data_IF_491248804348
#
_entry.id   IF_491248804348
#
_cell.length_a   1.000
_cell.length_b   1.000
_cell.length_c   1.000
_cell.angle_alpha   90.00
_cell.angle_beta   90.00
_cell.angle_gamma   90.00
#
_symmetry.space_group_name_H-M   'P 1'
#
loop_
_entity.id
_entity.type
_entity.pdbx_description
1 polymer ?
#
# COMPACT_ATOMS: atom_id res chain seq x y z
N UNK A 1 34.21 37.06 11.91
CA UNK A 1 35.29 36.95 11.05
C UNK A 1 34.47 35.48 10.75
N UNK A 2 33.80 34.80 9.63
CA UNK A 2 33.43 33.31 8.84
C UNK A 2 33.82 32.09 9.30
N UNK A 3 33.19 31.27 10.00
CA UNK A 3 33.41 30.00 10.28
C UNK A 3 33.06 29.46 8.63
N UNK A 4 33.63 29.25 7.74
CA UNK A 4 33.77 28.38 7.06
C UNK A 4 33.85 26.87 6.74
N UNK A 5 32.73 26.41 6.70
CA UNK A 5 32.93 24.28 6.66
C UNK A 5 32.43 24.32 5.28
N UNK A 6 33.99 24.10 5.15
CA UNK A 6 34.46 23.41 3.66
C UNK A 6 33.56 21.38 3.44
N UNK A 7 32.45 21.90 3.16
CA UNK A 7 32.25 19.92 2.73
C UNK A 7 33.40 18.88 2.06
N UNK A 8 34.56 18.97 3.14
CA UNK A 8 35.47 17.92 2.79
C UNK A 8 34.46 16.84 2.15
N UNK A 9 35.03 16.70 0.62
CA UNK A 9 34.60 15.64 -0.19
C UNK A 9 34.77 14.10 0.65
N UNK A 10 33.55 13.46 1.18
CA UNK A 10 33.64 12.20 2.03
C UNK A 10 34.63 11.62 1.01
N UNK A 11 35.93 11.14 1.12
CA UNK A 11 36.21 9.92 0.31
C UNK A 11 36.07 9.18 0.91
N UNK A 12 35.43 8.25 0.10
CA UNK A 12 35.15 6.91 0.28
C UNK A 12 36.00 5.78 0.78
N UNK A 13 35.68 5.76 1.95
CA UNK A 13 36.48 4.62 2.70
C UNK A 13 36.13 3.24 1.65
N UNK A 14 36.53 2.67 0.82
CA UNK A 14 36.74 1.63 0.49
C UNK A 14 36.64 0.34 1.33
N UNK A 15 35.29 0.52 2.03
CA UNK A 15 35.16 -0.61 2.91
C UNK A 15 34.08 -1.82 1.99
N UNK A 16 34.27 -3.04 2.02
CA UNK A 16 34.13 -3.52 0.90
C UNK A 16 32.55 -4.21 1.47
N UNK A 17 32.63 -3.94 2.99
CA UNK A 17 31.05 -4.21 3.73
C UNK A 17 30.05 -2.78 3.28
N UNK A 18 30.48 -1.86 2.65
CA UNK A 18 29.56 -0.93 2.16
C UNK A 18 29.18 -0.57 0.34
N UNK A 19 29.67 -1.46 -0.29
CA UNK A 19 29.97 -1.74 -1.91
C UNK A 19 29.91 -2.70 -2.03
N UNK A 20 28.30 -3.61 -2.19
CA UNK A 20 28.79 -4.90 -2.59
C UNK A 20 28.87 -5.35 -3.93
N UNK A 21 28.45 -4.23 -4.66
CA UNK A 21 28.77 -4.33 -6.10
C UNK A 21 30.63 -4.11 -6.42
N UNK A 22 31.49 -3.85 -5.52
CA UNK A 22 32.75 -4.12 -6.29
C UNK A 22 33.38 -5.35 -6.13
N UNK A 23 33.72 -6.19 -7.32
CA UNK A 23 34.58 -7.24 -7.41
C UNK A 23 35.68 -7.35 -7.43
N UNK A 24 36.48 -6.46 -7.50
CA UNK A 24 37.53 -6.33 -7.69
C UNK A 24 38.55 -4.53 -7.35
N UNK A 25 39.56 -4.65 -6.80
CA UNK A 25 40.38 -3.57 -6.18
C UNK A 25 40.99 -2.42 -7.62
N UNK A 26 41.14 -1.54 -7.20
CA UNK A 26 41.72 -0.52 -8.26
C UNK A 26 42.79 -1.21 -9.30
N UNK A 27 43.74 -1.89 -8.42
CA UNK A 27 44.68 -2.14 -9.22
C UNK A 27 44.82 -3.49 -10.53
N UNK A 28 43.61 -4.36 -10.27
CA UNK A 28 43.05 -5.71 -10.46
C UNK A 28 42.15 -4.79 -12.05
N UNK A 29 41.25 -3.88 -11.66
CA UNK A 29 40.89 -3.10 -12.36
C UNK A 29 41.26 -2.79 -13.66
N UNK A 30 42.44 -2.72 -13.88
CA UNK A 30 43.58 -2.01 -14.83
C UNK A 30 43.65 -2.94 -15.96
N UNK A 31 43.90 -4.58 -15.61
CA UNK A 31 44.09 -5.45 -15.98
C UNK A 31 43.12 -6.26 -16.62
N UNK A 32 41.77 -6.58 -15.35
CA UNK A 32 40.61 -7.42 -15.73
C UNK A 32 39.98 -7.10 -17.20
N UNK A 33 38.90 -7.66 -17.78
CA UNK A 33 38.16 -7.64 -18.72
C UNK A 33 36.96 -8.21 -17.92
N UNK A 34 36.09 -8.21 -18.35
CA UNK A 34 34.62 -9.17 -17.94
C UNK A 34 33.86 -8.05 -18.57
N UNK A 35 32.61 -8.85 -18.26
CA UNK A 35 31.53 -8.46 -18.95
C UNK A 35 30.43 -8.57 -18.12
N UNK A 36 29.53 -7.32 -17.51
CA UNK A 36 28.81 -7.00 -16.54
C UNK A 36 27.58 -7.97 -17.14
N UNK A 37 26.66 -8.78 -16.47
CA UNK A 37 25.30 -9.43 -16.60
C UNK A 37 24.51 -8.38 -17.04
N UNK A 38 23.36 -8.64 -17.56
CA UNK A 38 21.99 -7.57 -17.99
C UNK A 38 21.42 -7.24 -17.07
N UNK A 39 20.97 -5.56 -17.52
CA UNK A 39 20.45 -4.76 -16.78
C UNK A 39 21.59 -4.25 -14.57
N UNK A 40 22.77 -4.52 -15.39
CA UNK A 40 23.86 -3.93 -14.75
C UNK A 40 24.94 -3.15 -15.63
N UNK A 41 25.57 -2.29 -15.37
CA UNK A 41 26.28 -1.24 -16.03
C UNK A 41 27.96 -1.67 -15.05
N UNK A 42 29.02 -1.62 -15.68
CA UNK A 42 30.10 -1.26 -15.45
C UNK A 42 30.64 0.14 -14.75
N UNK A 43 30.95 -0.15 -13.19
CA UNK A 43 31.36 0.92 -12.95
C UNK A 43 33.26 1.18 -12.28
N UNK A 44 33.92 1.63 -12.31
CA UNK A 44 34.91 2.14 -11.88
C UNK A 44 35.26 3.30 -11.42
N UNK A 45 36.02 3.36 -10.09
CA UNK A 45 36.33 4.51 -9.16
C UNK A 45 37.93 3.87 -8.77
N UNK A 46 38.57 5.50 -7.60
CA UNK A 46 39.44 5.05 -6.67
C UNK A 46 39.67 4.00 -6.20
N UNK A 47 38.65 3.29 -5.98
CA UNK A 47 38.70 2.29 -4.83
C UNK A 47 38.57 0.57 -5.75
N UNK A 48 38.05 0.81 -7.07
CA UNK A 48 37.88 -0.58 -7.59
C UNK A 48 36.75 -0.42 -8.91
N UNK A 49 36.20 -1.46 -9.34
CA UNK A 49 35.67 -1.94 -10.18
C UNK A 49 34.75 -3.41 -9.89
N UNK A 50 33.57 -2.99 -10.86
CA UNK A 50 32.33 -4.02 -10.73
C UNK A 50 30.87 -3.75 -11.61
N UNK A 51 30.23 -4.25 -11.00
CA UNK A 51 28.97 -4.31 -11.98
C UNK A 51 28.19 -3.78 -11.07
N UNK A 52 27.49 -2.87 -10.78
CA UNK A 52 26.34 -2.40 -10.44
C UNK A 52 24.87 -1.79 -11.23
N UNK A 53 23.66 -2.21 -10.50
CA UNK A 53 22.67 -2.03 -11.42
C UNK A 53 22.38 -0.65 -12.39
N UNK A 54 22.56 -1.25 -13.48
CA UNK A 54 22.08 0.18 -14.71
C UNK A 54 20.37 1.03 -14.38
N UNK A 55 20.76 1.79 -13.34
CA UNK A 55 19.45 2.75 -12.89
C UNK A 55 18.92 3.60 -13.85
N UNK A 56 17.88 4.24 -14.06
CA UNK A 56 16.91 5.10 -14.98
C UNK A 56 16.26 5.58 -14.37
N UNK A 57 15.32 6.93 -15.01
CA UNK A 57 14.12 7.36 -14.28
C UNK A 57 12.86 6.52 -14.70
N UNK A 58 12.32 6.05 -13.83
CA UNK A 58 10.75 5.32 -14.52
C UNK A 58 10.20 5.72 -13.63
N UNK A 59 8.47 5.59 -14.10
CA UNK A 59 7.30 6.27 -13.68
C UNK A 59 6.40 5.66 -12.47
N UNK A 60 6.89 6.21 -11.41
CA UNK A 60 5.99 5.52 -10.29
C UNK A 60 4.74 5.41 -10.37
N UNK A 61 4.09 4.55 -9.58
CA UNK A 61 2.62 3.99 -9.47
C UNK A 61 1.86 4.95 -9.09
N UNK A 62 2.45 5.86 -8.42
CA UNK A 62 0.94 7.32 -8.09
C UNK A 62 0.39 6.63 -6.93
N UNK A 63 -0.91 7.68 -6.54
CA UNK A 63 -1.98 7.40 -5.39
C UNK A 63 -2.91 5.69 -6.02
N UNK A 64 -3.39 5.25 -5.11
CA UNK A 64 -4.00 4.02 -5.19
C UNK A 64 -5.47 4.62 -5.56
N UNK A 65 -5.84 6.03 -5.41
CA UNK A 65 -6.77 6.63 -5.52
C UNK A 65 -6.79 8.10 -6.03
N UNK A 66 -7.01 8.10 -7.93
CA UNK A 66 -6.52 9.34 -8.25
C UNK A 66 -8.17 10.19 -8.01
N UNK A 67 -8.27 11.74 -7.63
CA UNK A 67 -9.12 12.31 -7.65
C UNK A 67 -8.55 13.69 -8.14
N UNK A 68 -9.50 14.61 -8.55
CA UNK A 68 -9.57 16.19 -9.23
C UNK A 68 -8.26 16.88 -8.10
N UNK A 69 -7.45 17.27 -8.84
CA UNK A 69 -6.72 18.15 -7.41
C UNK A 69 -6.00 17.70 -6.43
N UNK A 70 -5.31 16.29 -6.74
CA UNK A 70 -5.02 15.71 -5.85
C UNK A 70 -3.20 16.46 -5.79
N UNK A 71 -2.68 17.23 -3.99
CA UNK A 71 -1.63 18.09 -4.16
C UNK A 71 -0.76 17.25 -4.33
N UNK A 72 0.56 18.05 -5.07
CA UNK A 72 1.85 17.54 -4.97
C UNK A 72 2.05 16.95 -3.81
N UNK A 73 3.49 15.74 -3.67
CA UNK A 73 4.25 15.15 -2.74
C UNK A 73 5.18 17.01 -2.31
N UNK A 74 5.13 17.31 -0.85
CA UNK A 74 5.89 18.29 -0.19
C UNK A 74 6.91 18.07 0.03
N UNK A 75 7.29 16.70 0.01
CA UNK A 75 8.46 16.19 0.10
C UNK A 75 9.85 15.77 -0.79
N UNK A 76 9.24 16.31 -1.85
CA UNK A 76 9.78 15.54 -3.39
C UNK A 76 10.17 16.99 -3.90
N UNK A 77 11.65 16.97 -4.26
CA UNK A 77 11.36 18.25 -5.53
C UNK A 77 11.19 17.95 -6.95
N UNK A 78 11.60 18.90 -7.20
CA UNK A 78 11.25 19.45 -8.88
C UNK A 78 12.12 18.68 -9.51
N UNK A 79 11.96 17.98 -10.79
CA UNK A 79 12.87 17.48 -11.51
C UNK A 79 13.25 18.49 -12.27
N UNK A 80 15.15 18.26 -12.30
CA UNK A 80 15.70 18.87 -13.20
C UNK A 80 15.38 18.72 -14.92
N UNK A 81 15.94 19.43 -15.71
CA UNK A 81 15.72 19.28 -17.18
C UNK A 81 16.42 17.76 -17.52
N UNK A 82 17.85 17.40 -16.88
CA UNK A 82 18.46 16.37 -17.22
C UNK A 82 17.53 14.86 -16.52
N UNK A 83 16.53 15.03 -15.61
CA UNK A 83 16.05 13.87 -15.11
C UNK A 83 14.60 13.62 -16.17
N UNK A 84 14.50 12.81 -16.78
CA UNK A 84 13.77 12.50 -17.61
C UNK A 84 12.91 10.62 -17.63
N UNK A 85 12.03 10.34 -18.01
CA UNK A 85 12.09 8.92 -17.98
C UNK A 85 13.03 8.31 -19.13
N UNK A 86 13.63 7.09 -18.66
CA UNK A 86 14.92 6.14 -19.47
C UNK A 86 15.68 7.21 -19.22
N UNK A 87 16.18 8.18 -18.68
CA UNK A 87 17.48 8.88 -18.35
C UNK A 87 18.14 8.35 -17.35
N UNK A 88 19.69 8.62 -17.37
CA UNK A 88 20.15 7.78 -16.54
C UNK A 88 20.29 8.07 -14.91
N UNK A 89 20.28 7.84 -13.54
CA UNK A 89 20.29 8.22 -12.29
C UNK A 89 21.02 7.95 -11.54
N UNK A 90 21.57 8.13 -10.24
CA UNK A 90 22.79 7.42 -9.92
C UNK A 90 22.45 7.06 -7.85
N UNK A 91 21.12 7.38 -8.29
CA UNK A 91 20.45 7.26 -6.61
C UNK A 91 19.63 6.45 -7.06
N UNK A 92 19.63 4.76 -6.52
CA UNK A 92 18.20 3.81 -6.16
C UNK A 92 16.94 4.47 -5.61
N UNK A 93 16.13 4.72 -5.68
CA UNK A 93 15.22 4.94 -5.28
C UNK A 93 14.80 6.42 -5.02
N UNK A 94 15.97 7.10 -5.46
CA UNK A 94 15.39 8.86 -5.51
C UNK A 94 14.26 9.96 -6.35
N UNK A 95 13.68 10.10 -6.13
CA UNK A 95 12.41 10.64 -6.71
C UNK A 95 12.34 12.24 -7.36
N UNK A 96 11.79 12.39 -8.11
CA UNK A 96 11.60 13.92 -8.26
C UNK A 96 9.78 13.90 -9.44
N UNK A 97 9.41 15.37 -8.69
CA UNK A 97 8.28 15.58 -9.63
C UNK A 97 8.30 16.53 -10.99
N UNK A 98 8.44 15.99 -12.08
CA UNK A 98 8.25 16.19 -13.22
C UNK A 98 7.85 17.70 -13.51
N UNK A 99 7.76 18.14 -14.59
CA UNK A 99 7.09 19.63 -14.87
C UNK A 99 5.85 19.52 -15.49
N UNK A 100 5.76 18.92 -16.49
CA UNK A 100 4.01 18.48 -16.92
C UNK A 100 3.76 17.16 -15.65
N UNK A 101 2.77 17.76 -14.74
CA UNK A 101 2.61 16.53 -13.84
C UNK A 101 1.83 15.75 -14.55
N UNK A 102 2.08 14.70 -13.64
CA UNK A 102 1.62 13.16 -14.15
C UNK A 102 0.46 12.70 -13.50
N UNK A 103 -0.69 11.81 -13.96
CA UNK A 103 -1.96 11.99 -13.68
C UNK A 103 -1.94 10.88 -11.89
N UNK A 104 -2.71 10.84 -11.02
CA UNK A 104 -2.71 10.42 -10.20
C UNK A 104 -1.40 10.78 -8.79
N UNK A 105 -1.04 11.57 -9.45
CA UNK A 105 0.20 12.29 -8.13
C UNK A 105 1.22 11.46 -8.64
N UNK A 106 2.02 10.75 -9.67
CA UNK A 106 2.78 10.46 -10.31
C UNK A 106 4.18 10.95 -10.15
N UNK A 107 5.23 10.48 -9.73
CA UNK A 107 6.63 10.85 -9.87
C UNK A 107 7.32 10.07 -10.55
N UNK A 108 8.78 11.10 -11.04
CA UNK A 108 9.86 10.07 -11.64
C UNK A 108 10.92 9.14 -10.07
N UNK A 109 10.91 8.01 -10.73
CA UNK A 109 11.51 6.99 -9.49
C UNK A 109 12.78 6.71 -10.06
N UNK A 110 14.03 6.58 -9.74
CA UNK A 110 15.45 6.17 -10.09
C UNK A 110 15.15 4.70 -9.84
N UNK A 111 14.79 3.50 -11.04
CA UNK A 111 15.00 2.38 -10.49
C UNK A 111 15.75 1.53 -11.98
N UNK A 112 15.75 -0.15 -11.82
CA UNK A 112 16.69 -0.66 -12.36
C UNK A 112 15.79 -0.84 -13.44
N UNK A 113 13.90 -0.78 -13.22
CA UNK A 113 12.81 -1.21 -14.05
C UNK A 113 11.48 -0.86 -14.03
N UNK A 114 10.45 -0.37 -14.67
CA UNK A 114 9.54 0.27 -14.79
C UNK A 114 8.92 -1.23 -13.76
N UNK A 115 8.27 -0.70 -13.08
CA UNK A 115 6.60 -1.68 -11.93
C UNK A 115 5.77 -2.21 -12.81
N UNK A 116 6.11 -3.39 -13.43
CA UNK A 116 4.69 -3.88 -13.90
C UNK A 116 3.15 -4.31 -13.52
N UNK A 117 3.45 -4.28 -12.13
CA UNK A 117 2.67 -4.23 -10.98
C UNK A 117 2.44 -3.41 -10.00
N UNK A 118 1.88 -2.62 -9.95
CA UNK A 118 1.54 -1.71 -8.81
C UNK A 118 0.93 -1.83 -7.30
N UNK A 119 1.57 -1.90 -6.57
CA UNK A 119 0.91 -2.67 -5.20
C UNK A 119 -0.36 -1.67 -4.88
N UNK A 120 -1.19 -2.54 -5.27
CA UNK A 120 -2.33 -2.19 -4.56
C UNK A 120 -2.63 -2.83 -3.08
N UNK A 121 -2.75 -2.05 -2.01
CA UNK A 121 -2.22 -2.31 -0.73
C UNK A 121 -1.65 -3.64 -0.36
N UNK A 122 -0.63 -4.14 0.18
CA UNK A 122 -0.63 -5.35 0.34
C UNK A 122 -1.53 -5.55 1.89
N UNK A 123 -2.07 -7.23 1.80
CA UNK A 123 -2.54 -7.29 2.62
C UNK A 123 -2.00 -7.47 4.34
N UNK A 124 -0.59 -7.80 4.20
CA UNK A 124 0.21 -7.51 5.28
C UNK A 124 0.41 -5.85 6.08
N UNK A 125 0.16 -4.96 5.08
CA UNK A 125 -0.29 -3.74 5.68
C UNK A 125 -1.67 -3.18 6.23
N UNK A 126 -2.65 -4.08 6.25
CA UNK A 126 -3.96 -3.71 5.96
C UNK A 126 -4.34 -4.65 7.63
N UNK A 127 -3.26 -3.93 8.72
CA UNK A 127 -3.41 -3.85 10.20
C UNK A 127 -4.90 -3.24 10.85
N UNK A 128 -5.43 -4.41 11.18
CA UNK A 128 -6.92 -3.17 11.68
C UNK A 128 -8.49 -4.47 11.16
N UNK A 129 -8.40 -5.60 10.35
CA UNK A 129 -9.28 -5.78 9.74
C UNK A 129 -9.58 -6.88 11.23
N UNK A 130 -10.74 -6.53 12.22
CA UNK A 130 -10.90 -7.43 13.28
C UNK A 130 -12.61 -8.49 12.98
N UNK A 131 -13.06 -9.10 13.14
CA UNK A 131 -14.23 -9.36 13.40
C UNK A 131 -14.77 -8.52 14.66
N UNK A 132 -15.96 -8.18 14.23
CA UNK A 132 -16.77 -7.30 15.56
C UNK A 132 -17.39 -8.34 16.69
N UNK A 133 -17.26 -7.72 17.87
CA UNK A 133 -17.90 -8.67 18.90
C UNK A 133 -19.51 -8.31 18.82
N UNK A 134 -20.42 -9.22 19.23
CA UNK A 134 -21.92 -9.16 19.54
C UNK A 134 -22.41 -8.15 20.16
N UNK A 135 -21.46 -6.92 21.08
CA UNK A 135 -21.44 -5.62 21.89
C UNK A 135 -21.23 -5.07 20.49
N UNK A 136 -20.28 -4.87 20.04
CA UNK A 136 -19.90 -4.06 19.18
C UNK A 136 -20.99 -3.83 17.67
N UNK A 137 -20.88 -5.35 17.37
CA UNK A 137 -22.26 -4.86 16.16
C UNK A 137 -23.49 -4.61 16.86
N UNK A 138 -23.87 -4.56 17.88
CA UNK A 138 -25.31 -3.97 18.97
C UNK A 138 -25.04 -2.48 18.80
N UNK A 139 -24.15 -1.99 19.00
CA UNK A 139 -23.36 -0.62 19.09
C UNK A 139 -23.91 -0.27 17.86
N UNK A 140 -23.11 -0.52 16.73
CA UNK A 140 -23.10 -0.43 15.11
C UNK A 140 -24.40 -0.66 15.05
N UNK A 141 -24.99 -1.39 15.31
CA UNK A 141 -26.44 -1.37 14.77
C UNK A 141 -26.79 0.23 15.30
N UNK A 142 -27.47 0.47 16.62
CA UNK A 142 -27.95 1.70 17.17
C UNK A 142 -27.36 2.77 16.20
N UNK A 143 -25.80 2.94 16.09
CA UNK A 143 -25.08 3.83 15.25
C UNK A 143 -25.65 3.93 13.93
N UNK A 144 -25.84 3.11 13.17
CA UNK A 144 -26.53 3.21 12.02
C UNK A 144 -27.80 3.48 11.97
N UNK A 145 -28.64 3.55 12.88
CA UNK A 145 -30.05 3.75 12.96
C UNK A 145 -29.62 5.22 12.79
N UNK A 146 -29.31 5.53 14.02
CA UNK A 146 -29.07 7.08 14.06
C UNK A 146 -28.61 7.62 12.79
N UNK A 147 -28.35 7.14 11.67
CA UNK A 147 -27.72 7.68 10.60
C UNK A 147 -28.91 8.33 9.72
N UNK A 148 -29.61 10.07 9.42
CA UNK A 148 -30.49 10.18 8.65
C UNK A 148 -30.29 10.36 7.34
N UNK A 149 -30.74 8.79 6.56
CA UNK A 149 -30.63 8.71 5.28
C UNK A 149 -30.63 9.76 4.05
N UNK A 150 -31.81 10.79 4.47
CA UNK A 150 -32.24 12.06 4.43
C UNK A 150 -31.12 12.74 3.81
N UNK A 151 -30.43 13.19 4.89
CA UNK A 151 -29.66 14.55 5.23
C UNK A 151 -27.62 13.94 4.48
N UNK A 152 -27.48 12.78 4.63
CA UNK A 152 -26.91 12.11 3.94
C UNK A 152 -26.32 12.33 2.18
N UNK A 153 -27.29 12.48 1.42
CA UNK A 153 -27.73 12.48 0.16
C UNK A 153 -27.03 14.07 -0.17
N UNK A 154 -27.12 14.91 0.74
CA UNK A 154 -26.34 15.99 0.51
C UNK A 154 -24.73 16.66 0.25
N UNK A 155 -23.99 15.74 0.97
CA UNK A 155 -22.63 16.07 1.49
C UNK A 155 -21.49 15.28 1.46
N UNK A 156 -21.19 13.90 1.25
CA UNK A 156 -20.34 12.86 1.21
C UNK A 156 -19.74 11.89 0.40
N UNK A 157 -19.18 11.49 -0.83
CA UNK A 157 -19.20 10.85 -1.72
C UNK A 157 -19.32 9.69 -0.88
N UNK A 158 -20.23 8.61 -1.77
CA UNK A 158 -20.52 7.41 -1.29
C UNK A 158 -18.96 6.63 -0.60
N UNK A 159 -18.94 6.33 0.78
CA UNK A 159 -18.06 4.96 1.18
C UNK A 159 -19.18 3.51 1.33
N UNK A 160 -18.57 3.34 -0.16
CA UNK A 160 -19.93 2.19 -0.63
C UNK A 160 -19.07 0.49 0.75
N UNK A 161 -18.16 0.76 1.30
CA UNK A 161 -17.45 -0.28 1.64
C UNK A 161 -18.09 0.27 3.66
N UNK A 162 -18.17 0.97 3.85
CA UNK A 162 -19.03 1.53 5.26
C UNK A 162 -20.28 0.91 4.98
N UNK A 163 -21.13 0.98 3.92
CA UNK A 163 -22.70 0.43 3.32
C UNK A 163 -22.28 -1.10 3.15
N UNK A 164 -21.80 -1.44 3.07
CA UNK A 164 -21.80 -3.11 2.45
C UNK A 164 -21.07 -4.18 3.67
N UNK A 165 -20.32 -3.46 4.79
CA UNK A 165 -19.89 -3.44 6.07
C UNK A 165 -21.30 -3.94 6.58
N UNK A 166 -21.90 -2.95 7.03
CA UNK A 166 -23.12 -2.17 7.43
C UNK A 166 -24.56 -3.71 7.24
N UNK A 167 -24.92 -3.22 5.84
CA UNK A 167 -25.82 -4.68 5.48
C UNK A 167 -25.21 -5.94 5.77
N UNK A 168 -23.68 -6.30 5.67
CA UNK A 168 -23.28 -7.57 6.24
C UNK A 168 -23.91 -7.47 7.48
N UNK A 169 -23.63 -6.66 8.16
CA UNK A 169 -23.81 -6.82 9.87
C UNK A 169 -25.59 -7.14 10.06
N UNK A 170 -26.09 -6.65 9.42
CA UNK A 170 -27.22 -6.51 9.49
C UNK A 170 -28.32 -8.03 9.03
N UNK A 171 -27.43 -8.33 8.25
CA UNK A 171 -28.21 -9.77 7.42
C UNK A 171 -27.81 -10.73 8.51
N UNK A 172 -26.72 -10.63 8.61
CA UNK A 172 -26.16 -11.53 10.39
C UNK A 172 -26.86 -11.41 11.18
N UNK A 173 -27.33 -10.13 11.42
CA UNK A 173 -27.95 -10.39 12.73
C UNK A 173 -29.79 -10.65 12.90
N UNK A 174 -29.92 -10.45 11.61
CA UNK A 174 -31.38 -11.27 10.86
C UNK A 174 -31.55 -12.66 10.66
N UNK A 175 -30.23 -13.49 10.31
CA UNK A 175 -30.41 -15.06 10.64
C UNK A 175 -30.34 -15.19 11.90
N UNK A 176 -29.77 -14.67 12.64
CA UNK A 176 -29.77 -15.30 14.13
C UNK A 176 -30.86 -14.68 14.93
N UNK A 177 -31.73 -14.26 14.65
CA UNK A 177 -32.96 -13.76 15.44
C UNK A 177 -33.93 -14.96 14.60
N UNK A 178 -33.73 -15.10 13.18
CA UNK A 178 -34.35 -16.05 12.39
C UNK A 178 -34.38 -17.89 12.90
N UNK A 179 -33.24 -18.02 13.42
CA UNK A 179 -32.77 -18.89 13.99
C UNK A 179 -33.72 -19.19 15.79
N UNK A 180 -33.76 -17.92 16.41
CA UNK A 180 -34.58 -18.00 18.02
C UNK A 180 -36.01 -18.10 17.42
N UNK A 181 -36.44 -17.27 16.52
CA UNK A 181 -37.43 -18.03 16.52
C UNK A 181 -38.18 -19.08 16.10
N UNK A 182 -37.36 -19.88 15.09
CA UNK A 182 -37.55 -21.10 14.67
C UNK A 182 -37.16 -22.33 16.13
N UNK A 183 -36.46 -21.88 16.93
CA UNK A 183 -36.13 -23.20 17.96
C UNK A 183 -37.50 -22.58 18.92
N UNK A 184 -38.00 -21.49 18.70
CA UNK A 184 -39.09 -20.86 19.83
C UNK A 184 -40.22 -21.45 19.15
N UNK A 185 -40.95 -21.73 18.25
CA UNK A 185 -41.83 -22.32 17.36
C UNK A 185 -41.52 -23.39 17.47
N UNK A 186 -40.50 -24.61 16.92
CA UNK A 186 -40.37 -25.97 17.39
C UNK A 186 -40.67 -26.62 19.00
N UNK A 187 -40.38 -25.54 19.92
CA UNK A 187 -40.39 -25.75 21.41
C UNK A 187 -41.99 -25.68 21.52
N UNK A 188 -42.83 -24.76 21.28
CA UNK A 188 -44.47 -24.65 21.23
C UNK A 188 -45.09 -25.70 20.77
N UNK A 189 -44.92 -26.31 19.41
CA UNK A 189 -45.07 -26.98 18.90
C UNK A 189 -45.26 -28.64 19.16
N UNK A 190 -43.89 -28.58 20.12
CA UNK A 190 -43.93 -29.71 21.34
C UNK A 190 -44.60 -29.70 22.38
N UNK A 191 -44.84 -28.86 23.05
CA UNK A 191 -45.68 -28.61 23.83
C UNK A 191 -47.06 -28.69 23.77
N UNK A 192 -47.59 -28.16 22.53
CA UNK A 192 -49.18 -28.82 22.35
C UNK A 192 -49.48 -30.36 21.70
N UNK A 193 -48.43 -30.52 21.31
CA UNK A 193 -48.13 -32.07 20.98
C UNK A 193 -48.58 -33.10 22.06
N UNK A 194 -47.75 -32.83 23.07
CA UNK A 194 -47.75 -33.19 23.99
C UNK A 194 -48.68 -32.69 25.24
N UNK A 195 -49.49 -32.18 24.97
CA UNK A 195 -50.83 -31.83 25.60
C UNK A 195 -51.65 -32.30 25.18
N UNK A 196 -52.20 -32.22 23.60
CA UNK A 196 -53.19 -32.97 22.76
C UNK A 196 -52.93 -34.73 23.07
N UNK A 197 -51.90 -35.12 23.27
CA UNK A 197 -51.88 -36.77 23.62
C UNK A 197 -51.93 -37.48 24.52
N UNK A 198 -51.88 -35.82 25.31
CA UNK A 198 -52.93 -35.89 27.58
C UNK A 198 -54.16 -36.10 27.06
N UNK A 199 -54.99 -35.08 26.53
CA UNK A 199 -56.25 -35.44 26.40
C UNK A 199 -57.18 -36.44 25.56
N UNK A 200 -56.26 -37.18 24.36
CA UNK A 200 -56.76 -38.17 24.38
C UNK A 200 -56.74 -39.28 24.86
N UNK A 201 -55.63 -39.53 25.78
CA UNK A 201 -55.35 -40.76 26.24
C UNK A 201 -56.21 -40.54 27.84
N UNK A 202 -57.53 -39.79 27.95
CA UNK A 202 -58.18 -39.50 29.28
C UNK A 202 -59.50 -39.89 28.59
#
# INVERSE_FOLDING_TARGET
SKGHWELGACKPTCDPANDPYRQYDAKTCQVVRFVCPEGTEYFSDECGCGCKPSLHWVVSCGTPVCYENQPAPTDVPTCKPDQQTGSPCSVDGQRCIPEKPLDCGRTLICLTSQPVVCPISQRKFKTGIRYLSESDKSKLYTDLKSIDLATLNATKGRDLYGYTSVTVAALQTQAKQLETLRRQIEALQKRVKALTHSTISK
#
